data_IF_458504505043
#
_entry.id   IF_458504505043
#
_cell.length_a   1.000
_cell.length_b   1.000
_cell.length_c   1.000
_cell.angle_alpha   90.00
_cell.angle_beta   90.00
_cell.angle_gamma   90.00
#
_symmetry.space_group_name_H-M   'P 1'
#
loop_
_entity.id
_entity.type
_entity.pdbx_description
1 polymer ?
#
# COMPACT_ATOMS: atom_id res chain seq x y z
N UNK A 1 64.06 8.57 59.18
CA UNK A 1 63.35 9.19 59.47
C UNK A 1 63.75 10.25 60.36
N UNK A 2 63.34 11.41 59.83
CA UNK A 2 64.05 12.54 60.57
C UNK A 2 62.59 12.94 61.72
N UNK A 3 62.43 12.87 63.28
CA UNK A 3 61.32 12.80 63.48
C UNK A 3 61.59 14.45 64.85
N UNK A 4 61.34 15.64 63.65
CA UNK A 4 61.07 16.93 64.85
C UNK A 4 59.86 17.19 65.71
N UNK A 5 59.43 17.11 66.75
CA UNK A 5 58.39 16.26 67.59
C UNK A 5 56.39 16.75 67.18
N UNK A 6 56.79 18.24 65.98
CA UNK A 6 55.29 18.24 65.28
C UNK A 6 54.49 17.71 64.44
N UNK A 7 55.61 16.67 63.77
CA UNK A 7 55.30 16.35 62.39
C UNK A 7 56.05 15.44 61.61
N UNK A 8 55.39 14.51 61.04
CA UNK A 8 56.60 13.15 60.01
C UNK A 8 56.91 13.47 58.91
N UNK A 9 58.33 13.50 58.25
CA UNK A 9 58.19 13.44 56.73
C UNK A 9 58.47 12.27 56.37
N UNK A 10 57.31 11.67 55.23
CA UNK A 10 58.00 10.62 54.58
C UNK A 10 58.31 10.62 53.25
N UNK A 11 59.41 10.45 52.98
CA UNK A 11 60.30 10.31 51.70
C UNK A 11 59.73 9.62 50.56
N UNK A 12 59.14 10.44 48.95
CA UNK A 12 58.75 9.35 48.42
C UNK A 12 59.66 8.62 47.51
N UNK A 13 60.03 10.23 46.62
CA UNK A 13 60.84 9.91 45.10
C UNK A 13 61.75 11.20 44.51
N UNK A 14 62.65 11.30 45.00
CA UNK A 14 63.76 11.92 44.54
C UNK A 14 64.51 11.91 42.77
N UNK A 15 64.19 12.72 42.03
CA UNK A 15 64.71 12.45 40.76
C UNK A 15 65.16 13.59 40.55
N UNK A 16 65.85 13.81 39.82
CA UNK A 16 66.55 15.03 39.10
C UNK A 16 66.42 16.46 38.45
N UNK A 17 64.74 16.04 38.70
CA UNK A 17 63.84 17.36 37.99
C UNK A 17 62.76 17.82 39.45
N UNK A 18 63.32 17.11 40.35
CA UNK A 18 62.73 17.12 41.69
C UNK A 18 62.80 16.61 42.82
N UNK A 19 62.02 16.70 44.25
CA UNK A 19 61.81 15.70 45.14
C UNK A 19 60.29 15.76 45.63
N UNK A 20 59.73 14.18 45.98
CA UNK A 20 58.50 14.44 46.32
C UNK A 20 58.50 13.54 47.85
N UNK A 21 57.83 14.43 48.82
CA UNK A 21 57.28 13.63 50.51
C UNK A 21 55.88 13.77 50.27
N UNK A 22 55.49 12.85 51.41
CA UNK A 22 54.44 13.39 52.20
C UNK A 22 54.58 13.98 53.59
N UNK A 23 53.90 14.91 53.89
CA UNK A 23 54.43 15.58 55.48
C UNK A 23 53.04 15.68 55.88
N UNK A 24 53.02 14.50 57.52
CA UNK A 24 51.68 13.89 58.48
C UNK A 24 52.40 15.30 59.44
N UNK A 25 50.93 16.14 59.17
CA UNK A 25 50.71 17.03 60.68
C UNK A 25 50.44 16.88 61.89
N UNK A 26 49.52 15.42 61.82
CA UNK A 26 49.49 14.81 63.10
C UNK A 26 48.75 12.88 62.19
N UNK A 27 49.03 12.54 63.11
CA UNK A 27 49.16 11.10 62.67
C UNK A 27 47.48 10.68 62.71
N UNK A 28 46.75 10.27 61.60
CA UNK A 28 45.06 10.57 61.18
C UNK A 28 44.65 9.08 62.65
N UNK A 29 43.53 9.64 63.07
CA UNK A 29 43.13 8.73 64.34
C UNK A 29 43.16 7.24 63.77
N UNK A 30 43.02 6.15 64.06
CA UNK A 30 43.61 4.89 62.87
C UNK A 30 42.03 4.14 62.65
N UNK A 31 41.04 5.04 61.95
CA UNK A 31 39.35 4.35 61.77
C UNK A 31 39.24 5.54 60.63
N UNK A 32 39.75 6.32 60.04
CA UNK A 32 39.22 7.15 59.44
C UNK A 32 39.72 6.65 58.07
N UNK A 33 39.58 5.93 57.19
CA UNK A 33 38.71 4.85 56.19
C UNK A 33 37.23 6.02 56.20
N UNK A 34 37.17 6.90 55.95
CA UNK A 34 36.32 7.49 55.50
C UNK A 34 36.06 7.06 53.84
N UNK A 35 34.94 6.01 53.61
CA UNK A 35 34.41 6.29 52.32
C UNK A 35 33.49 6.87 52.23
N UNK A 36 34.46 8.05 51.14
CA UNK A 36 34.38 9.06 50.53
C UNK A 36 33.17 8.56 49.05
N UNK A 37 32.04 8.60 48.81
CA UNK A 37 31.49 7.54 47.85
C UNK A 37 31.97 8.48 46.73
N UNK A 38 33.46 8.72 46.41
CA UNK A 38 33.96 9.68 45.29
C UNK A 38 34.68 8.70 43.60
N UNK A 39 34.39 7.51 44.34
CA UNK A 39 34.85 6.49 43.48
C UNK A 39 33.35 6.52 42.75
N UNK A 40 33.02 7.60 41.17
CA UNK A 40 32.09 6.45 40.59
C UNK A 40 32.35 5.17 39.96
N UNK A 41 31.06 4.76 40.54
CA UNK A 41 31.29 3.23 40.11
C UNK A 41 32.02 2.90 39.56
N UNK A 42 33.23 2.09 38.88
CA UNK A 42 33.90 1.80 37.84
C UNK A 42 32.56 1.06 36.87
N UNK A 43 32.53 2.00 36.33
CA UNK A 43 31.47 1.37 34.64
C UNK A 43 32.67 0.38 34.23
N UNK A 44 31.81 -1.00 34.08
CA UNK A 44 32.43 -2.15 33.00
C UNK A 44 33.31 -1.45 31.85
N UNK A 45 34.17 -1.79 31.61
CA UNK A 45 34.80 -1.12 30.58
C UNK A 45 33.74 -1.99 29.35
N UNK A 46 33.17 -1.29 28.40
CA UNK A 46 32.26 -1.27 27.46
C UNK A 46 33.34 -1.99 26.47
N UNK A 47 32.48 -3.50 25.98
CA UNK A 47 33.98 -3.78 25.24
C UNK A 47 33.60 -3.52 23.83
N UNK A 48 34.80 -3.53 23.12
CA UNK A 48 34.69 -3.15 21.49
C UNK A 48 33.06 -3.62 20.63
N UNK A 49 32.97 -4.86 20.78
CA UNK A 49 31.80 -5.64 20.45
C UNK A 49 30.30 -4.85 20.96
N UNK A 50 30.28 -4.70 22.12
CA UNK A 50 29.47 -4.34 22.41
C UNK A 50 28.99 -2.90 22.32
N UNK A 51 30.25 -1.99 21.72
CA UNK A 51 30.28 -0.74 21.12
C UNK A 51 29.61 -0.76 20.04
N UNK A 52 29.91 -1.81 18.91
CA UNK A 52 29.44 -2.00 17.24
C UNK A 52 28.18 -2.34 17.37
N UNK A 53 28.14 -3.19 18.73
CA UNK A 53 26.27 -3.85 18.10
C UNK A 53 25.57 -2.67 18.49
N UNK A 54 25.78 -1.56 19.37
CA UNK A 54 24.69 -0.55 19.81
C UNK A 54 24.81 0.54 18.45
N UNK A 55 26.16 0.51 18.15
CA UNK A 55 25.96 1.49 16.76
C UNK A 55 25.08 0.37 15.50
N UNK A 56 25.52 -0.46 15.65
CA UNK A 56 24.73 -1.24 14.27
C UNK A 56 23.32 -1.64 14.19
N UNK A 57 22.73 -1.43 16.44
CA UNK A 57 21.45 -1.33 16.21
C UNK A 57 20.69 -0.12 15.99
N UNK A 58 21.52 0.91 15.72
CA UNK A 58 20.98 2.41 16.03
C UNK A 58 21.32 2.21 14.00
N UNK A 59 21.71 1.98 13.80
CA UNK A 59 21.60 1.88 12.04
C UNK A 59 20.83 0.98 11.54
N UNK A 60 20.46 -0.02 12.11
CA UNK A 60 19.52 -0.97 11.54
C UNK A 60 18.00 -0.26 12.25
N UNK A 61 17.71 0.72 13.29
CA UNK A 61 16.68 1.34 13.58
C UNK A 61 16.15 2.81 11.95
N UNK A 62 17.88 3.15 11.70
CA UNK A 62 17.76 4.44 10.63
C UNK A 62 16.97 3.89 9.72
N UNK A 63 17.49 2.64 8.84
CA UNK A 63 17.61 2.00 7.92
C UNK A 63 15.94 1.36 8.19
N UNK A 64 15.34 0.76 9.44
CA UNK A 64 14.01 0.52 8.41
C UNK A 64 12.78 1.43 8.73
N UNK A 65 13.33 2.54 9.81
CA UNK A 65 12.41 3.75 9.49
C UNK A 65 12.59 4.48 8.16
N UNK A 66 13.68 4.64 7.67
CA UNK A 66 13.97 4.92 5.57
C UNK A 66 12.87 3.95 5.24
N UNK A 67 13.11 2.68 5.49
CA UNK A 67 12.26 1.64 4.25
C UNK A 67 11.03 1.69 4.59
N UNK A 68 10.02 1.97 5.90
CA UNK A 68 8.87 1.99 6.18
C UNK A 68 8.21 3.55 5.55
N UNK A 69 8.91 4.70 5.61
CA UNK A 69 8.92 5.97 4.93
C UNK A 69 8.87 5.26 3.13
N UNK A 70 9.55 4.82 2.63
CA UNK A 70 9.61 4.49 1.17
C UNK A 70 8.60 3.53 0.63
N UNK A 71 8.42 3.06 1.89
CA UNK A 71 6.84 1.59 1.41
C UNK A 71 5.78 2.72 1.75
N UNK A 72 5.46 3.55 2.25
CA UNK A 72 4.76 4.47 2.13
C UNK A 72 4.34 5.17 1.18
N UNK A 73 5.16 5.51 0.75
CA UNK A 73 5.35 6.79 -0.56
C UNK A 73 5.02 5.71 -1.72
N UNK A 74 5.41 4.58 -1.71
CA UNK A 74 5.41 3.75 -2.70
C UNK A 74 3.82 3.15 -3.11
N UNK A 75 2.97 2.76 -1.84
CA UNK A 75 1.66 2.81 -1.85
C UNK A 75 0.99 4.02 -2.23
N UNK A 76 1.42 5.04 -2.13
CA UNK A 76 0.56 6.71 -2.33
C UNK A 76 0.94 6.21 -3.79
N UNK A 77 1.87 6.29 -3.72
CA UNK A 77 2.14 6.47 -5.95
C UNK A 77 1.50 5.21 -6.70
N UNK A 78 1.31 3.60 -5.81
CA UNK A 78 0.31 2.92 -6.83
C UNK A 78 -1.53 3.29 -6.74
N UNK A 79 -1.89 4.04 -5.42
CA UNK A 79 -2.61 4.54 -5.50
C UNK A 79 -3.04 5.50 -6.82
N UNK A 80 -2.28 6.39 -6.68
CA UNK A 80 -2.64 7.73 -7.49
C UNK A 80 -2.75 6.65 -9.08
N UNK A 81 -1.72 6.04 -9.28
CA UNK A 81 -2.12 5.09 -10.32
C UNK A 81 -3.40 4.47 -10.63
N UNK A 82 -4.08 3.52 -9.38
CA UNK A 82 -5.31 2.79 -9.20
C UNK A 82 -6.42 3.56 -9.54
N UNK A 83 -6.35 4.82 -9.33
CA UNK A 83 -7.35 6.16 -9.14
C UNK A 83 -7.48 6.19 -10.56
N UNK A 84 -6.33 6.76 -11.31
CA UNK A 84 -6.24 6.96 -12.85
C UNK A 84 -6.54 6.29 -13.48
N UNK A 85 -6.16 4.89 -13.36
CA UNK A 85 -6.54 3.50 -13.71
C UNK A 85 -8.25 3.49 -14.11
N UNK A 86 -8.79 3.79 -13.25
CA UNK A 86 -10.05 3.17 -12.56
C UNK A 86 -10.93 4.81 -13.18
N UNK A 87 -10.48 5.65 -13.32
CA UNK A 87 -10.81 7.12 -14.25
C UNK A 87 -10.94 6.46 -15.72
N UNK A 88 -10.30 5.72 -15.99
CA UNK A 88 -9.99 5.48 -17.64
C UNK A 88 -10.99 4.54 -17.92
N UNK A 89 -11.39 3.61 -17.02
CA UNK A 89 -11.90 2.40 -16.96
C UNK A 89 -13.42 2.75 -17.15
N UNK A 90 -13.73 3.52 -15.76
CA UNK A 90 -15.35 4.31 -16.14
C UNK A 90 -15.68 4.86 -17.28
N UNK A 91 -14.54 5.38 -17.97
CA UNK A 91 -15.05 6.21 -19.12
C UNK A 91 -15.40 5.44 -19.96
N UNK A 92 -14.25 4.28 -20.54
CA UNK A 92 -14.38 3.60 -21.17
C UNK A 92 -15.81 2.34 -21.13
N UNK A 93 -15.99 2.39 -20.20
CA UNK A 93 -17.36 1.32 -19.81
C UNK A 93 -18.60 2.17 -19.93
N UNK A 94 -18.80 3.28 -19.74
CA UNK A 94 -19.71 4.18 -20.08
C UNK A 94 -19.83 4.23 -21.49
N UNK A 95 -18.80 4.45 -22.35
CA UNK A 95 -18.81 4.47 -23.65
C UNK A 95 -19.31 2.92 -24.16
N UNK A 96 -18.47 2.17 -24.00
CA UNK A 96 -19.44 0.48 -24.30
C UNK A 96 -20.76 0.24 -24.15
N UNK A 97 -21.20 0.80 -22.46
CA UNK A 97 -22.75 0.88 -22.48
C UNK A 97 -23.66 1.27 -23.45
N UNK A 98 -23.25 2.35 -23.41
CA UNK A 98 -23.80 3.61 -24.03
C UNK A 98 -24.03 2.60 -25.94
N UNK A 99 -22.85 2.04 -26.52
CA UNK A 99 -23.03 1.69 -27.64
C UNK A 99 -23.49 0.30 -27.73
N UNK A 100 -23.21 -0.50 -26.88
CA UNK A 100 -24.34 -1.92 -26.62
C UNK A 100 -25.61 -0.98 -26.58
N UNK A 101 -26.66 -0.64 -25.50
CA UNK A 101 -27.63 0.36 -25.62
C UNK A 101 -28.22 0.50 -27.35
N UNK A 102 -27.37 1.65 -28.00
CA UNK A 102 -27.50 2.21 -29.07
C UNK A 102 -27.85 1.16 -30.04
N UNK A 103 -26.69 -0.04 -29.83
CA UNK A 103 -26.94 -1.07 -30.72
C UNK A 103 -28.53 -1.71 -30.75
N UNK A 104 -28.54 -2.72 -29.85
CA UNK A 104 -29.96 -2.78 -28.96
C UNK A 104 -31.06 -2.28 -29.70
N UNK A 105 -31.24 -0.94 -29.27
CA UNK A 105 -32.18 -0.06 -30.08
C UNK A 105 -32.55 -0.17 -31.34
N UNK A 106 -31.27 -0.11 -32.04
CA UNK A 106 -31.10 -0.06 -33.82
C UNK A 106 -31.57 -1.50 -34.19
N UNK A 107 -31.04 -2.55 -33.74
CA UNK A 107 -31.61 -4.26 -34.17
C UNK A 107 -33.33 -4.46 -33.65
N UNK A 108 -33.07 -3.94 -32.65
CA UNK A 108 -34.81 -3.82 -32.11
C UNK A 108 -35.79 -2.92 -33.24
N UNK A 109 -35.59 -1.65 -33.66
CA UNK A 109 -35.86 -1.15 -34.22
C UNK A 109 -36.36 -1.62 -35.69
N UNK A 110 -35.18 -2.56 -36.24
CA UNK A 110 -35.14 -2.83 -37.63
C UNK A 110 -36.15 -4.49 -37.46
N UNK A 111 -36.16 -5.26 -36.46
CA UNK A 111 -36.85 -5.95 -36.21
C UNK A 111 -38.45 -5.73 -36.33
N UNK A 112 -38.86 -4.90 -35.61
CA UNK A 112 -40.16 -4.42 -34.97
C UNK A 112 -40.44 -4.03 -36.71
N UNK A 113 -39.40 -3.23 -37.80
CA UNK A 113 -40.05 -2.62 -38.99
C UNK A 113 -40.51 -3.90 -39.89
N UNK A 114 -39.73 -4.74 -39.66
CA UNK A 114 -39.55 -5.95 -40.43
C UNK A 114 -40.97 -6.45 -40.58
N UNK A 115 -41.32 -6.82 -38.86
CA UNK A 115 -42.43 -7.60 -38.70
C UNK A 115 -43.32 -7.03 -38.80
N UNK A 116 -43.89 -5.29 -38.81
CA UNK A 116 -44.96 -4.61 -39.20
C UNK A 116 -44.95 -4.74 -40.95
N UNK A 117 -43.87 -4.85 -41.44
CA UNK A 117 -43.77 -5.07 -43.08
C UNK A 117 -44.31 -6.55 -43.17
N UNK A 118 -43.38 -7.61 -42.97
CA UNK A 118 -44.27 -8.64 -42.69
C UNK A 118 -45.75 -9.28 -42.78
N UNK A 119 -46.41 -8.87 -41.79
CA UNK A 119 -47.71 -8.84 -41.36
C UNK A 119 -48.59 -8.14 -42.09
N UNK A 120 -48.46 -6.79 -42.68
CA UNK A 120 -48.95 -6.09 -44.40
C UNK A 120 -48.82 -7.04 -45.18
N UNK A 121 -47.75 -7.74 -45.53
CA UNK A 121 -47.42 -8.30 -46.81
C UNK A 121 -48.68 -9.78 -46.51
N UNK A 122 -48.35 -10.47 -45.56
CA UNK A 122 -49.21 -11.27 -45.00
C UNK A 122 -51.26 -10.96 -45.25
N UNK A 123 -51.36 -9.89 -45.03
CA UNK A 123 -53.02 -9.54 -45.23
C UNK A 123 -52.97 -9.34 -46.49
N UNK A 124 -51.94 -8.72 -47.04
CA UNK A 124 -52.29 -9.09 -49.12
C UNK A 124 -52.15 -10.15 -49.51
N UNK A 125 -51.36 -11.02 -49.36
CA UNK A 125 -51.29 -12.74 -49.63
C UNK A 125 -53.02 -13.13 -49.29
N UNK A 126 -53.33 -13.33 -48.00
CA UNK A 126 -54.41 -13.29 -47.52
C UNK A 126 -55.68 -13.29 -48.62
N UNK A 127 -55.76 -11.60 -48.62
CA UNK A 127 -57.06 -11.27 -49.59
C UNK A 127 -56.96 -11.55 -51.15
N UNK A 128 -56.14 -11.71 -51.48
CA UNK A 128 -55.39 -12.47 -52.94
C UNK A 128 -55.80 -14.16 -53.05
N UNK A 129 -55.17 -14.48 -51.93
CA UNK A 129 -55.96 -16.32 -51.81
C UNK A 129 -57.63 -15.80 -51.85
N UNK A 130 -58.03 -14.98 -51.21
CA UNK A 130 -59.65 -15.07 -50.68
C UNK A 130 -60.11 -14.87 -52.46
N UNK A 131 -59.47 -13.82 -53.39
CA UNK A 131 -59.79 -13.39 -54.57
C UNK A 131 -60.20 -14.61 -55.19
N UNK A 132 -58.68 -15.19 -55.51
CA UNK A 132 -58.99 -16.70 -56.04
C UNK A 132 -59.69 -17.89 -55.97
N UNK A 133 -59.75 -18.06 -53.91
CA UNK A 133 -60.97 -18.57 -54.09
C UNK A 133 -62.61 -18.51 -54.75
N UNK A 134 -62.75 -16.88 -54.28
CA UNK A 134 -64.12 -16.58 -54.93
C UNK A 134 -64.15 -16.83 -56.69
N UNK A 135 -62.94 -16.86 -57.09
CA UNK A 135 -62.91 -16.79 -58.55
C UNK A 135 -63.31 -18.30 -59.03
N UNK A 136 -62.26 -19.07 -58.13
CA UNK A 136 -62.87 -20.58 -58.47
C UNK A 136 -63.89 -21.20 -58.17
N UNK A 137 -64.39 -20.63 -57.24
CA UNK A 137 -65.74 -20.72 -56.40
C UNK A 137 -67.01 -20.71 -58.22
N UNK A 138 -66.99 -18.93 -58.91
CA UNK A 138 -67.76 -19.00 -59.57
C UNK A 138 -68.02 -19.85 -60.76
N UNK A 139 -66.69 -20.25 -61.55
CA UNK A 139 -66.32 -21.32 -62.37
C UNK A 139 -66.79 -22.87 -61.79
N UNK A 140 -66.93 -23.21 -60.34
CA UNK A 140 -67.16 -24.47 -60.85
C UNK A 140 -69.30 -24.61 -60.32
N UNK A 141 -69.65 -23.45 -60.09
CA UNK A 141 -70.96 -23.13 -60.06
C UNK A 141 -71.56 -22.91 -61.54
N UNK A 142 -70.91 -22.01 -62.21
CA UNK A 142 -70.73 -21.76 -63.91
C UNK A 142 -70.85 -23.03 -64.45
N UNK A 143 -70.36 -24.18 -63.94
CA UNK A 143 -70.42 -25.47 -64.79
C UNK A 143 -71.44 -26.52 -63.93
N UNK A 144 -71.58 -26.15 -62.97
CA UNK A 144 -72.98 -26.64 -62.44
C UNK A 144 -74.34 -26.54 -63.01
N UNK A 145 -74.54 -25.94 -63.85
CA UNK A 145 -76.01 -25.09 -64.22
C UNK A 145 -76.12 -25.55 -65.69
N UNK A 146 -75.02 -26.69 -66.52
CA UNK A 146 -75.13 -27.22 -67.65
C UNK A 146 -75.59 -28.48 -67.85
N UNK A 147 -75.60 -29.14 -66.35
CA UNK A 147 -76.52 -30.71 -66.76
C UNK A 147 -77.46 -30.87 -65.82
N UNK A 148 -78.78 -30.76 -66.85
CA UNK A 148 -79.38 -31.25 -66.69
C UNK A 148 -80.43 -30.93 -67.40
#
# INVERSE_FOLDING_TARGET
MASSGDFQVKELDKRASGQAFEVILSPTAPDAKGEFPLSTPKKKEVSLDEIQKKLDAAEERRKNHEAEVLKHLAEKREHEKEVLQKAMEENNNFSKMAEEKLNQKMEANKENRTARMAAMNEKFKEKDKKLEEVRKNKETKEGGEGEN
#
